data_IF_435499066372
#
_entry.id   IF_435499066372
#
_cell.length_a   1.000
_cell.length_b   1.000
_cell.length_c   1.000
_cell.angle_alpha   90.00
_cell.angle_beta   90.00
_cell.angle_gamma   90.00
#
_symmetry.space_group_name_H-M   'P 1'
#
loop_
_entity.id
_entity.type
_entity.pdbx_description
1 polymer ?
#
# COMPACT_ATOMS: atom_id res chain seq x y z
N UNK A 1 -18.77 45.92 -24.24
CA UNK A 1 -17.18 46.37 -25.27
C UNK A 1 -16.23 45.22 -25.16
N UNK A 2 -16.65 43.92 -26.11
CA UNK A 2 -15.66 43.73 -26.97
C UNK A 2 -14.56 42.92 -26.78
N UNK A 3 -15.19 41.37 -27.08
CA UNK A 3 -14.54 40.90 -28.50
C UNK A 3 -12.78 40.57 -28.25
N UNK A 4 -12.76 39.33 -28.73
CA UNK A 4 -13.35 38.10 -29.25
C UNK A 4 -12.55 37.37 -30.66
N UNK A 5 -11.79 36.51 -30.83
CA UNK A 5 -11.07 35.74 -31.81
C UNK A 5 -10.69 34.53 -32.18
N UNK A 6 -11.95 33.82 -32.99
CA UNK A 6 -11.74 32.45 -33.75
C UNK A 6 -10.69 32.13 -34.23
N UNK A 7 -9.88 31.19 -34.83
CA UNK A 7 -9.32 30.98 -35.71
C UNK A 7 -9.10 29.18 -36.15
N UNK A 8 -9.85 28.69 -37.11
CA UNK A 8 -9.66 27.66 -37.79
C UNK A 8 -9.02 27.23 -39.07
N UNK A 9 -8.23 26.39 -39.32
CA UNK A 9 -8.32 25.90 -40.57
C UNK A 9 -7.65 24.28 -40.81
N UNK A 10 -8.55 23.75 -41.61
CA UNK A 10 -8.31 22.51 -41.67
C UNK A 10 -6.86 21.59 -42.45
N UNK A 11 -7.07 20.26 -42.37
CA UNK A 11 -6.93 19.10 -43.35
C UNK A 11 -5.28 18.73 -43.77
N UNK A 12 -4.62 17.80 -43.50
CA UNK A 12 -4.32 16.86 -44.23
C UNK A 12 -4.27 15.40 -44.08
N UNK A 13 -5.28 14.28 -44.86
CA UNK A 13 -5.30 13.01 -44.96
C UNK A 13 -3.48 12.52 -45.30
N UNK A 14 -2.96 11.56 -44.82
CA UNK A 14 -2.55 10.52 -45.48
C UNK A 14 -2.40 8.92 -44.68
N UNK A 15 -2.63 8.34 -45.82
CA UNK A 15 -2.56 6.98 -45.99
C UNK A 15 -1.28 6.20 -46.76
N UNK A 16 -0.86 5.46 -45.70
CA UNK A 16 0.36 4.52 -46.40
C UNK A 16 0.31 3.34 -45.75
N UNK A 17 0.22 2.14 -46.96
CA UNK A 17 0.14 0.30 -46.71
C UNK A 17 1.45 0.14 -46.34
N UNK A 18 1.43 -1.15 -45.83
CA UNK A 18 2.05 -2.04 -45.66
C UNK A 18 3.62 -2.50 -45.73
N UNK A 19 4.21 -2.68 -45.25
CA UNK A 19 5.33 -4.22 -45.73
C UNK A 19 6.23 -5.26 -44.54
N UNK A 20 5.64 -6.19 -44.25
CA UNK A 20 6.46 -7.54 -43.70
C UNK A 20 7.71 -7.58 -44.80
N UNK A 21 8.63 -7.43 -43.93
CA UNK A 21 9.90 -8.28 -44.20
C UNK A 21 10.40 -9.64 -43.28
N UNK A 22 10.04 -10.68 -43.75
CA UNK A 22 11.06 -11.51 -42.52
C UNK A 22 12.29 -11.49 -43.70
N UNK A 23 13.54 -12.18 -42.63
CA UNK A 23 14.78 -12.32 -43.69
C UNK A 23 15.10 -13.52 -42.93
N UNK A 24 15.63 -14.52 -43.53
CA UNK A 24 15.83 -15.73 -43.06
C UNK A 24 17.73 -15.43 -43.83
N UNK A 25 18.75 -15.85 -42.95
CA UNK A 25 20.18 -16.12 -43.89
C UNK A 25 20.92 -16.86 -43.26
N UNK A 26 21.56 -18.41 -44.20
CA UNK A 26 22.01 -19.08 -43.57
C UNK A 26 23.80 -19.45 -43.51
N UNK A 27 24.10 -19.97 -42.90
CA UNK A 27 25.66 -20.72 -42.87
C UNK A 27 26.57 -20.57 -41.51
N UNK A 28 27.13 -21.89 -40.75
CA UNK A 28 27.74 -22.50 -41.64
C UNK A 28 29.21 -22.75 -41.33
N UNK A 29 29.63 -22.97 -40.24
CA UNK A 29 30.81 -23.18 -40.17
C UNK A 29 31.47 -24.31 -39.13
N UNK A 30 32.10 -25.34 -39.44
CA UNK A 30 32.09 -26.45 -38.76
C UNK A 30 33.81 -26.47 -37.90
N UNK A 31 33.85 -26.29 -36.78
CA UNK A 31 35.44 -27.05 -36.54
C UNK A 31 35.34 -28.02 -35.80
N UNK A 32 35.80 -29.29 -35.85
CA UNK A 32 35.99 -30.51 -35.43
C UNK A 32 37.33 -30.56 -34.38
N UNK A 33 37.42 -30.84 -33.37
CA UNK A 33 37.82 -32.27 -32.81
C UNK A 33 39.07 -31.45 -31.52
N UNK A 34 39.70 -32.30 -30.78
CA UNK A 34 39.60 -33.58 -30.09
C UNK A 34 39.18 -34.38 -28.79
N UNK A 35 38.96 -35.31 -29.20
CA UNK A 35 38.59 -36.20 -27.66
C UNK A 35 39.77 -37.11 -27.31
N UNK A 36 40.58 -36.84 -26.11
CA UNK A 36 41.31 -37.57 -25.44
C UNK A 36 41.24 -38.19 -24.24
N UNK A 37 40.35 -39.77 -24.16
CA UNK A 37 40.65 -40.93 -23.67
C UNK A 37 42.14 -40.45 -22.41
N UNK A 38 42.28 -40.52 -21.43
CA UNK A 38 43.25 -40.94 -20.52
C UNK A 38 42.55 -41.15 -19.47
N UNK A 39 42.36 -42.91 -19.25
CA UNK A 39 42.12 -43.68 -17.77
C UNK A 39 43.44 -43.88 -16.57
N UNK A 40 43.67 -43.49 -15.88
CA UNK A 40 44.53 -43.80 -14.85
C UNK A 40 43.52 -43.64 -13.27
N UNK A 41 43.77 -44.93 -12.75
CA UNK A 41 43.50 -45.73 -11.21
C UNK A 41 44.24 -45.10 -10.75
N UNK A 42 43.38 -44.52 -9.03
CA UNK A 42 43.80 -45.00 -8.03
C UNK A 42 44.06 -43.23 -7.24
N UNK A 43 42.86 -42.96 -6.61
CA UNK A 43 42.55 -42.96 -4.71
C UNK A 43 41.34 -42.23 -4.37
N UNK A 44 40.99 -42.99 -3.48
CA UNK A 44 39.20 -42.06 -2.86
C UNK A 44 39.88 -41.46 -1.79
N UNK A 45 39.99 -40.41 -2.03
CA UNK A 45 40.25 -39.44 -0.96
C UNK A 45 38.57 -38.95 -0.93
N UNK A 46 37.83 -39.33 0.56
CA UNK A 46 36.56 -38.76 0.86
C UNK A 46 36.52 -37.48 1.54
N UNK A 47 36.69 -36.31 0.63
CA UNK A 47 36.09 -35.46 0.67
C UNK A 47 35.22 -35.44 1.19
N UNK A 48 34.29 -34.87 2.77
CA UNK A 48 33.43 -34.65 3.00
C UNK A 48 33.20 -33.01 2.84
N UNK A 49 32.38 -32.88 1.28
CA UNK A 49 31.52 -31.66 0.95
C UNK A 49 30.43 -31.48 2.38
N UNK A 50 31.32 -30.41 3.03
CA UNK A 50 30.55 -29.54 3.90
C UNK A 50 29.48 -29.02 3.24
N UNK A 51 28.39 -29.27 2.55
CA UNK A 51 27.33 -28.28 2.00
C UNK A 51 27.06 -27.01 3.32
N UNK A 52 27.35 -26.01 3.10
CA UNK A 52 27.13 -25.25 4.08
C UNK A 52 25.73 -24.89 2.96
N UNK A 53 24.66 -25.03 3.84
CA UNK A 53 23.43 -24.58 3.30
C UNK A 53 23.78 -23.02 3.80
N UNK A 54 23.67 -22.28 2.59
CA UNK A 54 23.81 -20.80 2.87
C UNK A 54 21.93 -20.65 2.64
N UNK A 55 21.73 -20.76 4.05
CA UNK A 55 20.10 -20.20 4.87
C UNK A 55 20.33 -18.65 4.12
N UNK A 56 19.41 -18.64 3.04
CA UNK A 56 19.05 -17.15 2.66
C UNK A 56 18.10 -16.67 3.54
N UNK A 57 18.44 -15.64 4.63
CA UNK A 57 17.77 -15.21 5.59
C UNK A 57 16.61 -14.10 4.45
N UNK A 58 15.46 -14.82 3.85
CA UNK A 58 14.83 -14.30 3.34
C UNK A 58 14.34 -13.13 4.51
N UNK A 59 14.79 -11.51 4.61
CA UNK A 59 14.50 -10.31 5.41
C UNK A 59 13.01 -10.64 4.77
N UNK A 60 12.35 -11.05 5.43
CA UNK A 60 10.54 -10.96 5.17
C UNK A 60 10.60 -9.12 5.47
N UNK A 61 10.24 -8.67 4.32
CA UNK A 61 9.70 -7.47 4.01
C UNK A 61 8.39 -7.19 4.96
N UNK A 62 9.13 -6.50 6.30
CA UNK A 62 8.03 -6.34 7.45
C UNK A 62 6.51 -5.72 6.74
N UNK A 63 5.56 -6.35 7.49
CA UNK A 63 4.49 -5.99 7.57
C UNK A 63 4.15 -4.37 7.17
N UNK A 64 3.36 -3.56 6.02
CA UNK A 64 3.61 -1.79 6.03
C UNK A 64 2.01 -1.91 6.79
N UNK A 65 1.98 -0.71 7.65
CA UNK A 65 1.38 -0.44 8.61
C UNK A 65 0.34 0.67 7.93
N UNK A 66 0.92 1.17 6.57
CA UNK A 66 -0.34 2.26 5.93
C UNK A 66 0.05 1.66 4.32
N UNK A 67 -0.62 0.49 4.35
CA UNK A 67 -0.13 -0.21 3.06
C UNK A 67 -1.54 -0.37 1.96
N UNK A 68 -0.67 0.22 1.06
CA UNK A 68 -1.97 0.32 -0.43
C UNK A 68 -0.92 -0.42 -1.93
N UNK A 69 -2.19 -1.08 -2.47
CA UNK A 69 -1.61 -1.99 -3.52
C UNK A 69 -3.29 -2.05 -4.42
N UNK A 70 -2.36 -1.77 -6.20
CA UNK A 70 -3.39 -2.10 -7.02
C UNK A 70 -3.35 -3.51 -7.62
N UNK A 71 -3.74 -4.67 -7.54
CA UNK A 71 -3.37 -5.81 -8.44
C UNK A 71 -4.63 -5.82 -9.33
N UNK A 72 -4.61 -5.74 -10.83
CA UNK A 72 -5.09 -5.25 -11.77
C UNK A 72 -6.23 -3.89 -11.39
N UNK A 73 -7.07 -4.37 -11.51
CA UNK A 73 -9.07 -3.84 -11.45
C UNK A 73 -9.11 -3.68 -9.93
N UNK A 74 -8.19 -4.47 -8.57
CA UNK A 74 -8.61 -4.19 -7.39
C UNK A 74 -7.66 -3.64 -6.45
N UNK A 75 -8.20 -2.33 -5.86
CA UNK A 75 -7.32 -1.92 -4.72
C UNK A 75 -7.46 -2.44 -3.66
N UNK A 76 -6.01 -2.53 -2.97
CA UNK A 76 -6.31 -2.75 -1.43
C UNK A 76 -5.64 -1.63 -0.63
N UNK A 77 -6.53 -1.12 0.57
CA UNK A 77 -6.08 -0.14 1.09
C UNK A 77 -6.01 -0.76 2.87
N UNK A 78 -5.04 -0.89 3.83
CA UNK A 78 -4.42 -1.00 5.22
C UNK A 78 -4.37 0.33 5.71
N UNK A 79 -4.99 0.46 6.87
CA UNK A 79 -4.84 1.59 7.81
C UNK A 79 -3.57 0.83 8.79
N UNK A 80 -2.63 2.43 9.89
CA UNK A 80 -1.98 1.72 10.61
C UNK A 80 -2.10 0.64 11.09
N UNK A 81 -3.25 0.45 11.95
CA UNK A 81 -4.23 -0.48 13.04
C UNK A 81 -4.12 -1.82 11.85
N UNK A 82 -3.51 -2.17 10.50
CA UNK A 82 -3.78 -3.41 9.66
C UNK A 82 -5.06 -3.51 9.28
N UNK A 83 -6.24 -2.59 9.36
CA UNK A 83 -7.71 -2.73 8.90
C UNK A 83 -7.37 -2.51 7.77
N UNK A 84 -8.01 -3.25 6.53
CA UNK A 84 -7.50 -3.90 5.34
C UNK A 84 -9.04 -3.38 4.62
N UNK A 85 -9.48 -2.60 3.48
CA UNK A 85 -10.15 -2.64 2.81
C UNK A 85 -9.88 -3.12 1.31
N UNK A 86 -10.81 -4.21 0.64
CA UNK A 86 -10.15 -4.49 -0.71
C UNK A 86 -11.22 -3.44 -1.30
N UNK A 87 -11.20 -2.88 -2.65
CA UNK A 87 -12.36 -1.79 -3.57
C UNK A 87 -12.29 -3.03 -4.73
N UNK A 88 -13.17 -2.94 -5.46
CA UNK A 88 -13.53 -3.46 -7.02
C UNK A 88 -14.09 -2.11 -7.54
N UNK A 89 -12.68 -2.27 -8.50
CA UNK A 89 -13.22 -0.98 -9.56
C UNK A 89 -14.16 -0.99 -10.07
N UNK A 90 -15.24 0.02 -10.46
CA UNK A 90 -16.45 -0.70 -11.31
C UNK A 90 -15.97 -0.11 -12.69
N UNK A 91 -17.09 -0.92 -13.80
CA UNK A 91 -16.70 -0.85 -15.29
C UNK A 91 -16.78 0.51 -15.74
N UNK A 92 -18.26 1.05 -15.71
CA UNK A 92 -18.85 2.06 -15.14
C UNK A 92 -19.27 2.94 -14.31
N UNK A 93 -18.14 4.19 -13.94
CA UNK A 93 -17.76 4.93 -12.83
C UNK A 93 -19.10 5.74 -12.55
N UNK A 94 -20.17 5.70 -13.62
CA UNK A 94 -21.04 6.83 -13.46
C UNK A 94 -22.30 6.31 -12.69
N UNK A 95 -22.32 6.88 -11.53
CA UNK A 95 -23.38 6.74 -10.26
C UNK A 95 -22.84 4.97 -9.75
N UNK A 96 -22.00 4.97 -9.93
CA UNK A 96 -21.74 3.42 -9.15
C UNK A 96 -21.37 3.64 -8.13
N UNK A 97 -21.62 2.81 -6.74
CA UNK A 97 -21.38 2.74 -5.61
C UNK A 97 -20.02 2.14 -5.45
N UNK A 98 -19.06 2.42 -4.28
CA UNK A 98 -17.90 1.83 -4.08
C UNK A 98 -18.48 0.40 -3.95
N UNK A 99 -17.88 -0.58 -3.93
CA UNK A 99 -17.94 -2.24 -3.78
C UNK A 99 -16.79 -2.42 -3.20
N UNK A 100 -16.39 -3.62 -2.28
CA UNK A 100 -15.47 -3.75 -1.80
C UNK A 100 -15.83 -4.79 -0.48
N UNK A 101 -14.90 -5.05 0.19
CA UNK A 101 -14.63 -5.92 1.57
C UNK A 101 -13.64 -5.10 2.60
N UNK A 102 -14.51 -4.92 3.73
CA UNK A 102 -13.54 -4.68 4.67
C UNK A 102 -13.36 -5.96 5.71
N UNK A 103 -12.33 -5.70 6.36
CA UNK A 103 -11.63 -6.58 7.63
C UNK A 103 -10.78 -5.78 8.55
N UNK A 104 -10.86 -5.91 9.81
CA UNK A 104 -10.34 -5.47 10.79
C UNK A 104 -9.21 -6.51 11.13
N UNK A 105 -8.08 -6.17 11.93
CA UNK A 105 -6.95 -6.88 12.14
C UNK A 105 -7.32 -7.84 13.47
N UNK A 106 -7.78 -7.62 13.99
CA UNK A 106 -8.71 -8.15 14.86
C UNK A 106 -9.15 -9.90 15.13
N UNK A 107 -8.29 -10.97 15.88
CA UNK A 107 -8.67 -12.13 15.81
C UNK A 107 -9.95 -12.78 15.80
N UNK A 108 -10.02 -13.38 14.93
CA UNK A 108 -11.70 -13.96 14.59
C UNK A 108 -12.33 -12.71 13.73
N UNK A 109 -11.69 -11.48 13.47
CA UNK A 109 -12.39 -10.33 12.57
C UNK A 109 -12.75 -11.62 10.95
N UNK A 110 -14.06 -11.53 10.39
CA UNK A 110 -14.58 -11.83 9.39
C UNK A 110 -14.29 -10.54 8.63
N UNK A 111 -14.35 -10.69 7.14
CA UNK A 111 -14.92 -10.23 6.08
C UNK A 111 -15.65 -9.51 6.03
N UNK A 112 -16.30 -8.28 5.79
CA UNK A 112 -18.06 -7.84 5.32
C UNK A 112 -17.71 -6.99 4.27
N UNK A 113 -18.69 -7.34 3.51
CA UNK A 113 -18.95 -6.78 1.99
C UNK A 113 -19.10 -5.21 2.67
N UNK A 114 -18.64 -4.55 1.97
CA UNK A 114 -18.78 -2.79 1.92
C UNK A 114 -19.17 -2.28 1.19
N UNK A 115 -20.67 -1.33 0.97
CA UNK A 115 -20.73 -0.43 0.13
C UNK A 115 -20.27 1.06 1.15
N UNK A 116 -20.03 1.88 -0.13
CA UNK A 116 -19.62 3.26 -0.32
C UNK A 116 -20.23 4.31 -0.89
N UNK A 117 -20.15 5.15 -0.83
CA UNK A 117 -21.30 6.69 -1.61
C UNK A 117 -22.31 6.35 -1.55
N UNK A 118 -22.83 5.70 -1.12
CA UNK A 118 -24.15 5.28 -0.67
C UNK A 118 -25.14 6.15 0.30
N UNK A 119 -26.05 6.58 0.33
CA UNK A 119 -27.14 6.74 1.29
C UNK A 119 -27.05 5.66 2.59
N UNK A 120 -26.51 6.42 3.82
CA UNK A 120 -26.38 5.06 4.82
C UNK A 120 -27.67 5.10 5.69
N UNK A 121 -28.39 6.14 5.22
CA UNK A 121 -30.03 6.26 5.90
C UNK A 121 -30.75 5.46 5.25
N UNK A 122 -29.90 5.12 4.00
CA UNK A 122 -31.47 4.28 3.43
C UNK A 122 -31.50 2.72 4.08
N UNK A 123 -32.82 2.09 4.08
CA UNK A 123 -33.39 1.33 5.05
C UNK A 123 -34.55 0.24 4.12
N UNK A 124 -34.50 0.24 3.12
CA UNK A 124 -35.03 -0.04 2.27
C UNK A 124 -34.59 -0.83 0.90
N UNK A 125 -35.10 -1.70 0.13
CA UNK A 125 -34.50 -1.94 -1.06
C UNK A 125 -34.23 -3.21 -0.92
N UNK A 126 -33.71 -3.94 -1.95
CA UNK A 126 -32.52 -5.23 -2.34
C UNK A 126 -31.27 -4.72 -2.46
N UNK A 127 -29.72 -5.45 -2.26
CA UNK A 127 -29.01 -5.81 -2.90
C UNK A 127 -28.50 -7.12 -3.12
N UNK A 128 -28.60 -7.58 -4.08
CA UNK A 128 -28.50 -8.27 -5.30
C UNK A 128 -26.99 -8.56 -5.86
N UNK A 129 -26.28 -9.13 -6.06
CA UNK A 129 -25.37 -10.04 -6.05
C UNK A 129 -25.13 -11.16 -7.21
N UNK A 130 -24.81 -11.29 -7.92
CA UNK A 130 -24.55 -12.22 -8.92
C UNK A 130 -23.22 -12.23 -9.66
N UNK A 131 -22.55 -13.12 -10.18
CA UNK A 131 -21.00 -13.63 -10.55
C UNK A 131 -21.42 -14.25 -11.94
N UNK A 132 -21.10 -14.20 -13.23
CA UNK A 132 -21.04 -14.08 -14.81
C UNK A 132 -22.66 -14.69 -14.98
N UNK A 133 -23.25 -14.09 -13.87
CA UNK A 133 -25.00 -14.18 -14.54
C UNK A 133 -25.47 -15.33 -13.32
N UNK A 134 -24.53 -15.97 -12.69
CA UNK A 134 -25.58 -16.55 -11.12
C UNK A 134 -25.49 -15.63 -10.00
N UNK A 135 -26.59 -15.99 -9.97
CA UNK A 135 -27.22 -15.52 -8.60
C UNK A 135 -26.52 -15.93 -7.36
N UNK A 136 -25.44 -14.92 -6.92
CA UNK A 136 -25.19 -15.19 -5.14
C UNK A 136 -25.23 -14.51 -4.00
N UNK A 137 -25.79 -13.60 -3.79
CA UNK A 137 -26.16 -13.22 -2.36
C UNK A 137 -27.61 -11.92 -2.99
N UNK A 138 -28.29 -12.11 -1.49
CA UNK A 138 -29.41 -11.69 -1.96
C UNK A 138 -30.40 -11.33 -0.49
N UNK A 139 -29.83 -9.95 -0.53
CA UNK A 139 -30.42 -9.26 0.96
C UNK A 139 -31.01 -8.25 1.13
N UNK A 140 -31.59 -7.78 1.87
CA UNK A 140 -32.68 -6.70 2.38
C UNK A 140 -31.69 -5.68 2.72
N UNK A 141 -32.17 -4.41 2.23
CA UNK A 141 -30.81 -3.65 2.68
C UNK A 141 -30.94 -3.01 4.33
N UNK A 142 -32.05 -3.13 4.85
CA UNK A 142 -32.54 -3.30 6.18
C UNK A 142 -31.42 -4.22 7.02
N UNK A 143 -30.72 -5.38 6.32
CA UNK A 143 -29.97 -6.24 7.31
C UNK A 143 -28.51 -5.31 7.01
N UNK A 144 -28.16 -4.87 6.04
CA UNK A 144 -26.65 -3.74 6.39
C UNK A 144 -27.17 -2.63 7.41
N UNK A 145 -25.72 -2.64 8.17
CA UNK A 145 -24.99 -1.91 9.33
C UNK A 145 -24.99 -0.32 8.83
N UNK A 146 -25.16 0.74 9.35
CA UNK A 146 -24.19 1.72 8.94
C UNK A 146 -23.20 1.73 9.80
N UNK A 147 -22.10 2.38 9.21
CA UNK A 147 -20.69 2.55 9.71
C UNK A 147 -19.98 3.42 9.05
N UNK A 148 -20.59 4.45 9.71
CA UNK A 148 -20.35 6.27 9.24
C UNK A 148 -20.91 6.65 8.01
N UNK A 149 -20.44 6.85 6.74
CA UNK A 149 -20.74 6.93 5.48
C UNK A 149 -20.79 5.75 4.54
N UNK A 150 -20.55 5.02 5.44
CA UNK A 150 -20.94 3.10 4.49
C UNK A 150 -21.75 2.44 5.39
N UNK A 151 -22.09 1.51 4.50
CA UNK A 151 -23.08 0.54 4.66
C UNK A 151 -22.41 -1.32 4.71
N UNK A 152 -22.24 -1.82 6.00
CA UNK A 152 -21.88 -3.27 6.05
C UNK A 152 -22.41 -4.18 6.14
N UNK A 153 -22.41 -5.52 5.55
CA UNK A 153 -23.15 -7.04 5.88
C UNK A 153 -22.41 -7.80 5.88
N UNK A 154 -22.37 -8.27 7.34
CA UNK A 154 -21.65 -9.74 8.22
C UNK A 154 -22.09 -10.73 7.73
N UNK A 155 -23.23 -11.13 6.75
CA UNK A 155 -23.84 -12.27 6.82
C UNK A 155 -23.06 -13.39 6.10
N UNK A 156 -23.74 -13.41 4.74
CA UNK A 156 -22.70 -15.11 3.97
C UNK A 156 -21.76 -14.69 3.41
N UNK A 157 -21.14 -13.70 3.96
CA UNK A 157 -19.90 -12.77 2.87
C UNK A 157 -19.10 -14.09 2.54
N UNK A 158 -18.41 -15.08 3.80
CA UNK A 158 -17.38 -16.04 3.46
C UNK A 158 -18.00 -17.23 2.26
N UNK A 159 -18.91 -16.88 1.72
CA UNK A 159 -19.53 -18.04 0.81
C UNK A 159 -19.89 -16.99 -0.54
N UNK A 160 -20.57 -15.69 -0.25
CA UNK A 160 -20.13 -15.05 -1.83
C UNK A 160 -19.04 -14.82 -1.87
N UNK A 161 -17.73 -14.78 -1.14
CA UNK A 161 -16.22 -14.38 -2.05
C UNK A 161 -16.13 -16.17 -2.15
N UNK A 162 -16.31 -16.83 -1.58
CA UNK A 162 -16.05 -18.34 -2.29
C UNK A 162 -16.47 -18.22 -3.81
N UNK A 163 -17.93 -17.97 -3.88
CA UNK A 163 -18.22 -17.51 -5.02
C UNK A 163 -17.40 -16.56 -6.64
N UNK A 164 -17.08 -15.58 -6.12
CA UNK A 164 -16.59 -14.42 -6.76
C UNK A 164 -14.57 -15.00 -7.43
N UNK A 165 -14.11 -15.74 -6.03
CA UNK A 165 -12.76 -16.31 -6.36
C UNK A 165 -12.87 -16.66 -7.88
N UNK A 166 -14.45 -17.67 -8.17
CA UNK A 166 -14.09 -18.10 -9.37
C UNK A 166 -14.53 -17.58 -10.56
N UNK A 167 -15.11 -16.25 -10.45
CA UNK A 167 -15.87 -15.46 -11.23
C UNK A 167 -14.80 -14.65 -12.00
N UNK A 168 -15.36 -13.84 -12.77
CA UNK A 168 -14.88 -12.86 -13.46
C UNK A 168 -15.20 -11.65 -13.63
N UNK A 169 -16.75 -11.56 -13.62
CA UNK A 169 -17.83 -10.28 -13.39
C UNK A 169 -18.59 -10.62 -11.88
N UNK A 170 -18.59 -9.23 -11.69
CA UNK A 170 -19.71 -9.14 -10.54
C UNK A 170 -21.10 -8.18 -10.70
N UNK A 171 -22.07 -8.71 -10.88
CA UNK A 171 -22.82 -7.57 -10.76
C UNK A 171 -24.09 -7.20 -10.22
N UNK A 172 -23.86 -6.12 -9.23
CA UNK A 172 -24.31 -5.47 -8.37
C UNK A 172 -25.61 -4.92 -8.65
N UNK A 173 -26.92 -5.25 -8.36
CA UNK A 173 -28.06 -4.98 -8.68
C UNK A 173 -28.75 -3.85 -7.15
N UNK A 174 -29.31 -2.79 -7.35
CA UNK A 174 -29.43 -1.74 -6.07
C UNK A 174 -30.23 -1.01 -6.39
N UNK A 175 -31.13 -0.33 -5.73
CA UNK A 175 -32.56 0.48 -6.07
C UNK A 175 -32.67 0.53 -7.74
N UNK A 176 -32.57 -0.61 -7.83
CA UNK A 176 -33.63 -1.15 -9.49
C UNK A 176 -32.16 -0.53 -10.53
N UNK A 177 -30.81 -0.33 -10.23
CA UNK A 177 -30.19 -0.23 -10.99
C UNK A 177 -29.07 -1.20 -11.34
N UNK A 178 -28.16 -1.47 -12.40
CA UNK A 178 -26.88 -2.44 -12.40
C UNK A 178 -25.80 -2.25 -12.44
N UNK A 179 -25.09 -2.41 -11.56
CA UNK A 179 -23.55 -2.11 -11.94
C UNK A 179 -22.67 -3.52 -11.96
N UNK A 180 -21.64 -3.12 -12.50
CA UNK A 180 -20.57 -3.93 -13.03
C UNK A 180 -19.36 -3.91 -12.44
N UNK A 181 -18.72 -4.59 -11.81
CA UNK A 181 -17.19 -4.97 -11.48
C UNK A 181 -16.49 -5.78 -11.98
N UNK A 182 -15.04 -5.04 -11.70
CA UNK A 182 -13.98 -6.55 -12.92
C UNK A 182 -13.36 -7.56 -11.07
N UNK A 183 -13.26 -8.82 -11.51
CA UNK A 183 -12.82 -9.60 -10.46
C UNK A 183 -11.37 -9.98 -10.81
N UNK A 184 -11.01 -9.30 -11.70
CA UNK A 184 -9.46 -10.20 -12.10
C UNK A 184 -8.45 -10.08 -11.02
N UNK A 185 -8.98 -8.93 -10.20
CA UNK A 185 -7.95 -8.32 -9.04
C UNK A 185 -8.03 -9.00 -8.03
N UNK A 186 -9.46 -10.14 -7.76
CA UNK A 186 -9.72 -9.84 -6.18
C UNK A 186 -8.71 -10.98 -5.56
N UNK A 187 -8.59 -12.10 -6.37
CA UNK A 187 -7.80 -13.23 -5.67
C UNK A 187 -6.21 -12.62 -4.92
N UNK A 188 -5.74 -11.76 -5.81
CA UNK A 188 -4.46 -11.23 -5.83
C UNK A 188 -4.58 -10.04 -4.48
N UNK A 189 -5.39 -9.52 -4.54
CA UNK A 189 -6.14 -8.25 -3.39
C UNK A 189 -6.49 -8.91 -2.23
N UNK A 190 -6.96 -10.29 -2.15
CA UNK A 190 -7.64 -11.18 -0.75
C UNK A 190 -5.71 -11.54 -0.32
N UNK A 191 -4.93 -12.32 -0.93
CA UNK A 191 -3.65 -12.34 -0.60
C UNK A 191 -2.76 -11.33 -0.29
N UNK A 192 -2.96 -10.41 -0.72
CA UNK A 192 -2.23 -8.60 0.08
C UNK A 192 -2.63 -8.28 1.41
N UNK A 193 -4.18 -8.72 1.44
CA UNK A 193 -4.77 -8.23 2.69
C UNK A 193 -4.67 -9.14 3.33
N UNK A 194 -4.14 -10.75 3.62
CA UNK A 194 -3.62 -11.35 4.12
C UNK A 194 -2.37 -11.16 4.77
N UNK A 195 -1.36 -10.59 3.90
CA UNK A 195 0.12 -10.93 3.98
C UNK A 195 0.00 -9.77 4.87
N UNK A 196 -0.79 -8.47 4.56
CA UNK A 196 -0.37 -7.03 5.72
C UNK A 196 -0.89 -7.10 6.61
N UNK A 197 -1.90 -8.78 7.11
CA UNK A 197 -2.54 -8.64 8.35
C UNK A 197 -1.45 -10.00 9.16
N UNK A 198 -0.84 -10.33 8.46
CA UNK A 198 0.14 -11.90 8.73
C UNK A 198 -0.62 -12.50 8.98
N UNK A 199 -1.65 -13.15 8.04
CA UNK A 199 -2.83 -13.89 7.99
C UNK A 199 -2.23 -15.30 7.25
N UNK A 200 -1.41 -15.32 6.03
CA UNK A 200 -1.16 -16.24 5.23
C UNK A 200 -0.13 -17.36 5.44
N UNK A 201 -0.81 -18.68 5.69
CA UNK A 201 -1.07 -19.44 5.96
C UNK A 201 -1.19 -19.99 7.13
N UNK A 202 -2.38 -19.01 7.74
CA UNK A 202 -3.23 -19.15 8.89
C UNK A 202 -4.45 -19.99 8.55
N UNK A 203 -5.25 -20.56 9.64
CA UNK A 203 -6.22 -21.05 10.00
C UNK A 203 -7.54 -20.23 8.98
N UNK A 204 -6.98 -18.27 9.54
CA UNK A 204 -7.73 -17.68 9.50
C UNK A 204 -7.60 -16.69 7.95
N UNK A 205 -6.91 -17.07 7.53
CA UNK A 205 -6.18 -16.57 5.90
C UNK A 205 -7.39 -16.53 4.81
N UNK A 206 -7.75 -15.28 4.35
CA UNK A 206 -9.18 -15.29 3.13
C UNK A 206 -8.77 -16.44 2.22
N UNK A 207 -7.60 -16.61 1.81
CA UNK A 207 -6.81 -17.19 0.29
C UNK A 207 -5.51 -18.10 0.51
N UNK A 208 -4.56 -17.97 0.93
CA UNK A 208 -3.27 -18.87 1.41
C UNK A 208 -3.85 -19.55 2.76
N UNK A 209 -4.64 -20.30 2.40
CA UNK A 209 -5.29 -21.31 4.11
C UNK A 209 -3.91 -21.82 4.64
N UNK A 210 -3.97 -22.35 5.94
CA UNK A 210 -2.79 -22.57 6.48
C UNK A 210 -3.04 -23.30 8.25
N UNK A 211 -2.75 -23.88 8.58
CA UNK A 211 -2.43 -24.36 9.79
C UNK A 211 -1.90 -23.86 10.99
N UNK A 212 -1.33 -22.54 11.07
CA UNK A 212 -0.52 -21.88 12.07
C UNK A 212 -1.58 -20.99 12.21
N UNK A 213 -1.57 -20.59 13.98
CA UNK A 213 -2.48 -19.81 14.87
C UNK A 213 -2.86 -17.96 13.67
N UNK A 214 -4.03 -17.91 14.14
CA UNK A 214 -3.99 -16.15 13.86
C UNK A 214 -2.89 -15.57 14.39
N UNK A 215 -2.76 -14.52 14.19
CA UNK A 215 -1.58 -13.48 14.51
C UNK A 215 -2.01 -12.57 15.59
N UNK A 216 -1.49 -11.45 16.24
CA UNK A 216 -1.56 -11.25 17.30
C UNK A 216 -1.51 -9.98 16.48
N UNK A 217 -2.55 -8.85 16.55
CA UNK A 217 -2.95 -7.67 16.03
C UNK A 217 -2.09 -6.56 16.25
N UNK A 218 -1.27 -5.59 16.04
CA UNK A 218 -1.03 -4.61 16.15
C UNK A 218 -1.18 -3.76 16.91
N UNK A 219 -0.30 -3.29 17.99
CA UNK A 219 -0.49 -2.73 19.34
C UNK A 219 -0.52 -1.10 18.97
N UNK A 220 -1.14 -0.12 18.34
CA UNK A 220 -1.83 1.12 18.37
C UNK A 220 -2.53 1.59 18.62
N UNK A 221 -2.88 2.69 18.65
CA UNK A 221 -4.13 3.61 18.64
C UNK A 221 -4.05 4.50 17.23
N UNK A 222 -5.17 4.42 16.39
CA UNK A 222 -5.37 5.42 15.36
C UNK A 222 -6.26 6.55 15.94
N UNK A 223 -5.57 7.86 15.08
CA UNK A 223 -6.14 8.90 15.26
C UNK A 223 -6.42 9.35 14.09
N UNK A 224 -8.23 9.17 13.84
CA UNK A 224 -8.62 9.48 12.65
C UNK A 224 -9.23 10.97 12.98
N UNK A 225 -9.49 11.46 13.52
CA UNK A 225 -9.46 13.05 13.70
C UNK A 225 -8.92 13.87 14.41
N UNK A 226 -8.73 15.47 14.04
CA UNK A 226 -8.33 16.47 14.89
C UNK A 226 -8.69 16.62 15.91
N UNK A 227 -10.00 16.64 16.69
CA UNK A 227 -10.56 15.99 17.89
C UNK A 227 -9.85 14.79 18.77
N UNK A 228 -9.24 13.54 18.19
CA UNK A 228 -8.64 12.57 18.43
C UNK A 228 -7.06 13.19 18.78
N UNK A 229 -6.51 14.04 18.48
CA UNK A 229 -5.51 14.60 18.83
C UNK A 229 -4.61 15.10 20.21
N UNK A 230 -3.29 14.71 20.66
CA UNK A 230 -3.73 14.99 22.86
C UNK A 230 -4.01 16.72 22.09
N UNK A 231 -4.60 16.97 23.27
CA UNK A 231 -4.55 18.79 23.58
C UNK A 231 -3.44 19.72 23.13
N UNK A 232 -2.34 19.09 24.11
CA UNK A 232 -0.95 19.87 24.03
C UNK A 232 -0.42 20.59 22.61
N UNK A 233 -0.87 19.67 21.20
CA UNK A 233 -0.01 19.88 20.49
C UNK A 233 -1.55 19.80 19.11
N UNK A 234 -2.18 20.04 19.84
CA UNK A 234 -3.65 20.12 18.69
C UNK A 234 -3.68 21.50 17.50
N UNK A 235 -3.02 22.47 18.29
CA UNK A 235 -3.04 23.45 18.05
C UNK A 235 -2.47 23.91 16.44
N UNK A 236 -1.31 22.86 16.86
CA UNK A 236 -0.66 22.77 15.45
C UNK A 236 -1.61 22.34 14.30
N UNK A 237 -2.66 21.78 14.23
CA UNK A 237 -3.81 21.26 12.86
C UNK A 237 -5.25 21.78 13.48
N UNK A 238 -5.25 23.14 13.75
CA UNK A 238 -6.88 23.40 14.39
C UNK A 238 -7.08 23.80 13.10
N UNK A 239 -6.45 24.86 11.97
CA UNK A 239 -6.90 25.81 11.20
C UNK A 239 -6.01 25.85 9.90
N UNK A 240 -6.22 26.65 8.61
CA UNK A 240 -5.33 26.78 7.64
C UNK A 240 -3.96 27.52 7.86
N UNK A 241 -4.12 28.29 8.88
CA UNK A 241 -2.70 28.87 8.93
C UNK A 241 -2.04 28.49 10.28
N UNK A 242 -2.57 26.72 10.88
CA UNK A 242 -1.42 26.37 11.70
C UNK A 242 -0.28 25.96 11.14
N UNK A 243 0.75 25.21 11.92
CA UNK A 243 2.15 24.94 11.19
C UNK A 243 1.39 23.25 10.55
N UNK A 244 0.57 22.75 10.47
CA UNK A 244 0.16 21.44 9.60
C UNK A 244 -1.36 21.75 9.76
N UNK A 245 -1.66 22.80 9.60
CA UNK A 245 -3.27 22.82 8.94
C UNK A 245 -3.60 22.67 7.55
N UNK A 246 -5.11 22.95 7.07
CA UNK A 246 -4.98 22.66 5.21
C UNK A 246 -5.46 21.58 5.18
N UNK A 247 -5.47 19.92 6.16
CA UNK A 247 -6.25 19.28 5.94
C UNK A 247 -7.76 19.06 6.08
N UNK A 248 -8.79 18.46 4.96
CA UNK A 248 -10.16 18.48 5.54
C UNK A 248 -9.83 17.38 6.41
N UNK A 249 -11.30 17.54 7.26
CA UNK A 249 -11.69 16.33 8.13
C UNK A 249 -11.37 14.71 7.12
N UNK A 250 -12.08 14.82 6.43
CA UNK A 250 -12.21 13.82 5.43
C UNK A 250 -10.27 13.24 4.77
N UNK A 251 -9.89 14.65 4.47
CA UNK A 251 -8.52 14.27 3.83
C UNK A 251 -7.32 13.44 5.31
N UNK A 252 -7.41 13.63 6.46
CA UNK A 252 -7.37 13.43 7.34
C UNK A 252 -7.51 12.15 8.31
N UNK A 253 -8.74 11.89 7.80
CA UNK A 253 -9.37 10.35 8.30
C UNK A 253 -8.43 9.71 7.43
N UNK A 254 -8.47 9.85 6.12
CA UNK A 254 -7.58 8.91 5.09
C UNK A 254 -6.63 8.42 4.92
N UNK A 255 -5.81 9.76 5.42
CA UNK A 255 -4.27 9.74 5.75
C UNK A 255 -4.08 8.60 6.61
N UNK A 256 -5.09 9.03 7.87
CA UNK A 256 -4.93 8.56 9.27
C UNK A 256 -3.82 8.95 10.01
N UNK A 257 -3.70 8.97 11.45
CA UNK A 257 -2.91 8.90 12.19
C UNK A 257 -2.59 8.03 13.34
N UNK A 258 -1.50 7.46 13.50
CA UNK A 258 -1.57 7.18 14.94
C UNK A 258 -0.58 7.57 16.21
N UNK A 259 -1.20 6.48 17.15
CA UNK A 259 0.24 6.48 18.35
C UNK A 259 0.72 5.46 18.74
N UNK A 260 1.59 5.15 18.95
CA UNK A 260 2.29 3.62 19.32
C UNK A 260 3.33 3.80 20.52
N UNK A 261 3.46 2.71 21.18
CA UNK A 261 4.39 2.41 22.13
C UNK A 261 5.83 2.24 21.42
N UNK A 262 7.04 2.92 21.90
CA UNK A 262 8.27 2.88 21.57
C UNK A 262 9.27 2.05 23.00
N UNK A 263 9.25 2.54 24.20
CA UNK A 263 9.03 1.77 25.47
C UNK A 263 8.24 2.15 26.64
N UNK A 264 8.63 1.58 27.84
CA UNK A 264 7.87 2.14 28.73
C UNK A 264 7.75 3.54 29.00
N UNK A 265 6.46 3.66 28.72
CA UNK A 265 6.25 5.21 29.47
C UNK A 265 6.52 5.98 28.46
N UNK A 266 6.97 5.58 26.71
CA UNK A 266 7.63 5.86 25.87
C UNK A 266 7.05 5.44 24.31
N UNK A 267 6.26 6.87 23.87
CA UNK A 267 5.19 6.53 22.99
C UNK A 267 5.86 7.78 21.61
N UNK A 268 5.63 6.95 20.32
CA UNK A 268 5.49 7.47 19.30
C UNK A 268 4.09 8.40 18.63
N UNK A 269 3.96 9.41 18.07
CA UNK A 269 2.77 9.84 17.50
C UNK A 269 3.48 9.87 16.35
N UNK A 270 2.02 9.80 15.08
CA UNK A 270 2.53 10.03 13.60
C UNK A 270 1.30 11.10 13.32
N UNK A 271 1.50 11.97 12.62
CA UNK A 271 -0.02 12.30 12.06
C UNK A 271 0.39 13.19 11.14
N UNK A 272 -0.89 13.25 9.83
CA UNK A 272 -1.27 14.17 8.92
C UNK A 272 -0.79 15.29 8.52
N UNK A 273 -0.08 15.97 8.09
CA UNK A 273 0.98 17.18 8.18
C UNK A 273 0.47 17.91 6.99
N UNK A 274 -0.64 19.18 6.67
CA UNK A 274 -1.32 19.76 5.89
C UNK A 274 -1.95 18.82 4.86
N UNK A 275 -2.06 19.96 3.84
CA UNK A 275 -2.90 19.37 2.79
C UNK A 275 -2.92 18.32 1.80
N UNK A 276 -3.25 17.05 1.69
CA UNK A 276 -2.45 16.53 0.74
C UNK A 276 -2.18 16.93 -0.93
N UNK A 277 -1.07 17.09 -1.13
CA UNK A 277 -0.78 17.16 -2.37
C UNK A 277 -1.24 15.86 -3.71
N UNK A 278 -1.33 16.26 -4.82
CA UNK A 278 -1.73 14.97 -5.85
C UNK A 278 -0.80 13.88 -5.66
N UNK A 279 0.06 13.73 -5.36
CA UNK A 279 0.74 11.89 -4.82
C UNK A 279 1.20 11.54 -3.83
N UNK A 280 1.49 13.24 -2.66
CA UNK A 280 2.51 13.00 -1.53
C UNK A 280 1.78 13.23 -0.52
N UNK A 281 1.59 12.78 0.56
CA UNK A 281 0.56 13.02 2.01
C UNK A 281 1.66 13.44 2.98
N UNK A 282 2.19 14.57 3.20
CA UNK A 282 3.00 15.08 4.41
C UNK A 282 2.56 14.45 5.72
N UNK A 283 3.91 14.18 6.83
CA UNK A 283 3.45 13.26 8.35
C UNK A 283 4.28 14.71 8.82
N UNK A 284 3.92 14.78 10.10
CA UNK A 284 4.54 15.47 10.99
C UNK A 284 4.78 14.14 12.67
N UNK A 285 5.63 14.37 13.42
CA UNK A 285 6.15 13.24 14.20
C UNK A 285 6.22 14.00 15.88
N UNK A 286 5.97 13.26 16.59
CA UNK A 286 6.05 13.85 18.22
C UNK A 286 6.37 12.33 18.92
N UNK A 287 7.10 12.65 19.99
CA UNK A 287 7.74 11.66 21.24
C UNK A 287 6.49 12.63 22.28
N UNK A 288 5.77 11.32 22.89
CA UNK A 288 5.56 11.86 24.28
C UNK A 288 5.70 10.62 24.75
N UNK A 289 6.26 10.88 26.03
CA UNK A 289 6.93 10.70 27.52
C UNK A 289 6.13 11.19 28.67
N UNK A 290 5.20 10.57 29.52
CA UNK A 290 4.32 10.91 30.51
C UNK A 290 3.71 12.21 30.29
N UNK A 291 3.48 13.06 30.40
CA UNK A 291 2.66 14.33 30.62
C UNK A 291 3.20 15.25 29.09
N UNK A 292 3.70 14.86 28.78
CA UNK A 292 4.78 15.78 27.81
C UNK A 292 5.27 15.22 25.98
N UNK A 293 4.86 16.47 25.18
CA UNK A 293 4.44 15.89 23.84
C UNK A 293 5.55 17.05 23.46
N UNK A 294 6.69 16.45 22.78
CA UNK A 294 7.26 17.35 22.09
C UNK A 294 7.35 16.83 20.26
N UNK A 295 7.74 17.71 19.06
CA UNK A 295 7.88 17.42 18.06
C UNK A 295 9.17 16.40 17.45
N UNK A 296 9.25 15.56 16.32
CA UNK A 296 10.62 15.13 16.57
C UNK A 296 11.07 15.57 15.18
N UNK A 297 12.27 16.16 14.30
CA UNK A 297 12.98 16.32 13.86
C UNK A 297 13.32 15.16 12.78
N UNK A 298 13.35 14.73 12.01
CA UNK A 298 14.06 13.55 11.08
C UNK A 298 15.41 13.58 10.95
N UNK A 299 16.60 12.87 10.80
CA UNK A 299 17.94 13.59 10.04
C UNK A 299 17.82 13.10 8.45
N UNK A 300 18.54 14.01 7.51
CA UNK A 300 18.15 13.51 6.35
C UNK A 300 19.47 13.86 6.01
N UNK A 301 19.84 13.88 4.59
CA UNK A 301 21.31 14.33 4.01
C UNK A 301 20.91 15.12 2.80
N UNK A 302 21.01 17.05 2.79
CA UNK A 302 21.30 17.25 2.01
C UNK A 302 22.60 17.75 0.89
N UNK A 303 22.57 18.51 0.01
CA UNK A 303 23.97 18.95 -0.98
C UNK A 303 24.99 19.49 0.32
N UNK A 304 24.02 20.30 0.82
CA UNK A 304 25.29 20.69 2.37
C UNK A 304 25.89 20.17 3.02
N UNK A 305 25.47 18.46 2.97
CA UNK A 305 25.62 17.72 4.11
C UNK A 305 24.25 17.15 4.75
N UNK A 306 24.78 16.54 5.87
CA UNK A 306 23.88 16.17 7.51
C UNK A 306 22.98 17.13 7.55
N UNK A 307 21.47 16.97 7.67
CA UNK A 307 20.95 17.86 8.51
C UNK A 307 19.22 17.60 9.40
N UNK A 308 18.35 18.14 9.14
CA UNK A 308 16.88 17.44 9.41
C UNK A 308 16.06 18.11 8.71
N UNK A 309 14.75 17.22 8.89
CA UNK A 309 13.47 18.02 8.35
C UNK A 309 12.22 17.86 9.36
N UNK A 310 11.43 18.25 9.05
CA UNK A 310 10.40 18.64 10.12
C UNK A 310 8.95 17.05 9.30
N UNK A 311 9.38 17.00 8.42
CA UNK A 311 8.11 16.30 8.01
C UNK A 311 8.77 14.96 6.92
N UNK A 312 7.66 13.75 7.12
CA UNK A 312 8.46 12.83 5.74
C UNK A 312 7.04 12.82 5.02
N UNK A 313 7.38 11.89 3.77
CA UNK A 313 5.97 11.88 2.57
C UNK A 313 5.91 10.49 2.66
N UNK A 314 4.23 10.27 2.70
CA UNK A 314 3.89 9.14 2.11
C UNK A 314 4.33 7.77 3.00
N UNK A 315 4.12 7.70 4.13
CA UNK A 315 5.06 7.00 5.28
C UNK A 315 4.24 5.43 5.35
N UNK A 316 5.36 4.60 5.62
CA UNK A 316 4.96 3.26 6.22
C UNK A 316 5.56 2.84 7.64
N UNK A 317 5.00 2.91 8.79
CA UNK A 317 5.70 2.36 10.08
C UNK A 317 5.66 0.60 10.34
N UNK A 318 6.63 0.27 10.40
CA UNK A 318 7.02 -1.16 11.10
C UNK A 318 7.13 -1.42 12.71
N UNK A 319 5.86 -1.67 13.17
CA UNK A 319 6.02 -1.67 15.06
C UNK A 319 6.96 -2.70 15.25
N UNK A 320 7.74 -3.80 14.11
CA UNK A 320 7.97 -4.52 14.70
C UNK A 320 9.95 -4.50 14.97
N UNK A 321 10.35 -3.75 13.52
CA UNK A 321 11.44 -3.41 13.43
C UNK A 321 11.75 -2.25 13.58
N UNK A 322 10.82 -1.52 14.47
CA UNK A 322 10.77 0.51 14.72
C UNK A 322 11.07 0.80 13.57
N UNK A 323 10.55 0.91 12.40
CA UNK A 323 11.40 1.64 11.22
C UNK A 323 9.96 2.46 10.97
N UNK A 324 10.54 3.59 9.96
CA UNK A 324 9.77 4.58 9.80
C UNK A 324 10.01 4.81 8.35
N UNK A 325 9.26 3.70 6.94
CA UNK A 325 9.36 4.31 5.93
C UNK A 325 8.80 5.27 5.47
N UNK A 326 9.94 6.21 4.28
CA UNK A 326 8.99 7.66 3.30
C UNK A 326 9.37 7.28 2.07
N UNK A 327 8.19 7.81 1.19
CA UNK A 327 8.82 8.15 -0.07
C UNK A 327 7.91 8.99 -0.82
N UNK A 328 9.07 10.15 -0.79
CA UNK A 328 8.62 11.53 -1.65
C UNK A 328 8.44 11.23 -2.95
N UNK A 329 7.40 11.08 -3.91
CA UNK A 329 7.55 10.94 -5.82
C UNK A 329 7.76 12.58 -6.19
N UNK A 330 8.73 12.30 -7.34
CA UNK A 330 8.63 14.02 -7.60
C UNK A 330 7.20 14.24 -8.71
N UNK A 331 6.74 13.11 -8.98
CA UNK A 331 5.34 13.07 -9.76
C UNK A 331 4.92 11.82 -9.58
N UNK A 332 3.38 11.44 -9.87
CA UNK A 332 2.61 10.82 -9.99
C UNK A 332 2.93 9.63 -10.34
N UNK A 333 4.06 9.19 -11.21
CA UNK A 333 4.61 7.76 -11.20
C UNK A 333 5.37 7.51 -10.31
N UNK A 334 5.99 8.00 -9.28
CA UNK A 334 6.88 7.44 -8.73
C UNK A 334 8.43 6.85 -9.18
N UNK A 335 8.48 7.17 -10.56
CA UNK A 335 9.78 6.85 -11.18
C UNK A 335 11.25 7.77 -10.74
N UNK A 336 10.66 8.85 -10.07
CA UNK A 336 12.26 10.16 -9.07
C UNK A 336 11.38 10.27 -8.26
N UNK A 337 12.56 10.73 -6.70
CA UNK A 337 12.06 11.19 -5.96
C UNK A 337 12.86 10.93 -4.74
N UNK A 338 12.40 10.73 -3.61
CA UNK A 338 13.16 10.65 -2.31
C UNK A 338 12.85 9.64 -1.48
N UNK A 339 13.46 8.82 -1.24
CA UNK A 339 13.28 7.33 0.06
C UNK A 339 13.97 7.27 1.04
N UNK A 340 13.19 7.58 1.77
CA UNK A 340 14.13 7.40 3.30
C UNK A 340 13.38 5.92 4.27
N UNK A 341 14.29 5.79 5.17
CA UNK A 341 14.51 4.93 6.24
C UNK A 341 15.03 4.81 7.36
N UNK A 342 14.31 5.31 8.61
CA UNK A 342 14.58 5.59 9.90
C UNK A 342 13.92 4.05 10.87
N UNK A 343 15.35 4.64 11.49
CA UNK A 343 14.99 3.42 12.74
C UNK A 343 14.53 4.14 14.46
N UNK A 344 13.78 3.87 14.66
CA UNK A 344 12.97 4.84 16.18
C UNK A 344 13.96 3.67 17.16
N UNK A 345 14.16 4.80 18.01
CA UNK A 345 15.27 4.25 19.12
C UNK A 345 14.51 4.98 20.26
N UNK A 346 14.55 4.07 21.19
CA UNK A 346 15.29 4.89 22.88
C UNK A 346 16.08 5.46 23.12
N UNK A 347 16.57 6.62 23.63
CA UNK A 347 17.93 6.85 23.70
C UNK A 347 18.06 7.03 25.26
N UNK A 348 16.95 6.75 26.44
CA UNK A 348 16.90 6.79 27.61
C UNK A 348 16.89 7.72 28.48
N UNK A 349 16.60 9.09 27.03
CA UNK A 349 16.19 10.75 27.75
C UNK A 349 14.50 10.71 27.91
N UNK A 350 13.77 9.46 27.48
CA UNK A 350 12.74 9.84 27.74
C UNK A 350 12.09 10.23 26.24
N UNK A 351 13.03 9.96 25.22
CA UNK A 351 12.44 10.88 23.86
C UNK A 351 12.46 9.36 23.23
N UNK A 352 11.68 9.87 21.97
CA UNK A 352 12.03 8.80 20.84
C UNK A 352 13.13 9.60 19.43
N UNK A 353 14.00 8.76 19.66
CA UNK A 353 14.82 9.68 18.68
C UNK A 353 14.86 8.87 17.45
N UNK A 354 14.73 9.35 15.62
CA UNK A 354 15.15 8.72 14.67
C UNK A 354 16.76 8.80 14.29
N UNK A 355 17.11 7.26 14.26
CA UNK A 355 18.33 7.29 13.03
C UNK A 355 18.05 6.72 11.91
N UNK A 356 18.65 7.77 11.01
CA UNK A 356 18.58 7.76 9.49
C UNK A 356 19.30 6.36 9.15
N UNK A 357 18.70 5.22 8.36
CA UNK A 357 19.11 3.96 8.02
C UNK A 357 19.37 3.96 6.79
N UNK A 358 18.51 4.45 5.94
CA UNK A 358 19.00 4.87 4.57
C UNK A 358 18.33 5.89 4.09
N UNK A 359 18.94 6.52 2.69
CA UNK A 359 18.29 7.43 2.22
C UNK A 359 18.81 7.63 0.38
N UNK A 360 18.19 7.41 -0.50
CA UNK A 360 18.23 7.36 -1.52
C UNK A 360 17.54 8.28 -2.60
N UNK A 361 18.08 8.74 -3.41
CA UNK A 361 17.11 9.62 -4.93
C UNK A 361 17.46 9.28 -5.98
N UNK A 362 16.51 9.80 -6.87
CA UNK A 362 17.10 9.83 -7.99
C UNK A 362 15.88 11.08 -8.76
N UNK A 363 16.90 12.33 -9.32
CA UNK A 363 16.10 13.56 -9.45
C UNK A 363 15.16 13.44 -10.61
N UNK A 364 15.76 12.60 -11.80
CA UNK A 364 15.39 12.16 -13.29
C UNK A 364 13.45 11.82 -13.73
N UNK A 365 13.11 12.37 -13.95
CA UNK A 365 11.87 11.80 -13.74
C UNK A 365 11.40 11.10 -15.39
N UNK A 366 12.16 10.15 -16.07
CA UNK A 366 12.11 9.85 -17.18
C UNK A 366 11.50 8.63 -17.83
N UNK A 367 10.42 8.53 -16.56
CA UNK A 367 10.10 6.90 -17.16
C UNK A 367 10.66 5.78 -16.22
N UNK A 368 11.86 5.89 -16.67
CA UNK A 368 12.99 4.73 -15.60
C UNK A 368 12.96 4.69 -14.57
N UNK A 369 12.02 3.50 -13.84
CA UNK A 369 11.98 2.85 -12.07
C UNK A 369 13.78 2.78 -11.87
N UNK A 370 14.26 2.43 -12.25
CA UNK A 370 15.48 2.41 -12.23
C UNK A 370 15.16 0.75 -10.94
N UNK A 371 14.39 0.28 -10.77
CA UNK A 371 14.07 -0.91 -10.04
C UNK A 371 13.81 -0.52 -8.55
N UNK A 372 12.90 0.35 -8.56
CA UNK A 372 12.07 0.62 -7.59
C UNK A 372 12.98 1.98 -6.56
N UNK A 373 12.44 2.51 -5.39
CA UNK A 373 13.08 3.47 -4.65
C UNK A 373 14.27 3.22 -4.07
N UNK A 374 13.91 1.81 -3.16
CA UNK A 374 15.02 1.12 -2.34
C UNK A 374 16.27 0.89 -3.48
N UNK A 375 16.07 0.69 -4.73
CA UNK A 375 17.83 0.71 -5.60
C UNK A 375 18.30 1.82 -6.23
N UNK A 376 17.63 2.81 -6.46
CA UNK A 376 18.50 4.64 -6.69
C UNK A 376 19.63 4.24 -5.98
N UNK A 377 20.74 5.50 -6.27
CA UNK A 377 21.49 5.60 -5.67
C UNK A 377 21.58 6.11 -4.26
N UNK A 378 22.03 5.78 -3.63
CA UNK A 378 22.17 6.20 -1.98
C UNK A 378 23.26 7.37 -1.61
N UNK A 379 22.26 8.36 -1.26
CA UNK A 379 22.66 9.44 -0.22
C UNK A 379 23.63 9.19 0.67
N UNK A 380 22.80 7.99 1.59
CA UNK A 380 23.07 7.04 3.27
C UNK A 380 23.13 5.56 2.53
N UNK A 381 23.68 5.05 3.52
CA UNK A 381 25.15 5.20 4.13
C UNK A 381 26.31 5.57 2.77
N UNK A 382 26.75 6.66 2.55
CA UNK A 382 28.10 7.01 2.19
C UNK A 382 28.79 5.55 2.08
N UNK A 383 28.94 5.36 0.51
CA UNK A 383 29.57 3.89 -0.09
C UNK A 383 30.98 4.82 0.22
N UNK A 384 31.83 3.82 1.01
CA UNK A 384 33.23 4.15 1.22
C UNK A 384 34.14 4.32 -0.89
N UNK A 385 34.60 5.25 -0.42
CA UNK A 385 35.29 5.66 -2.04
C UNK A 385 36.24 4.59 -2.20
#
# INVERSE_FOLDING_TARGET
MWAGGKGTSDSATFVHDLILLSALSIGGGLMLSFYRESSVLASVRAAVVASATATMLFVAGGESQAAFKTVRDTQVLCDFAQNCTLSLTPVASEGAPGLGFFRSSQPGSKPVLRLSYVDPSRKTGKLEISVDGQPLLGVDVSALKAEDDQLDYAGDVAKALEGMKNGQKLQLKLAGKTFTYSLSGLVGGLIYVDEQQSRDGTVEALQVKGSKPAPVPPVLKLIETVGQIPAEIRKDFSDEAAVCGGASPETFRSAGGFETKIADGLDLIGLPCGSPGAYNQPYAFYSRHENRIVPISLPTISDDGPTVTDTAWNIDWNQKSLTLTAFFKGRGLGDCGIYDVWKATDSGEGRVRFVLVQERSKGDCDGNYAGGPEKWPASWPVKPK
#
